data_IF_004033824157
#
_entry.id   IF_004033824157
#
_cell.length_a   1.000
_cell.length_b   1.000
_cell.length_c   1.000
_cell.angle_alpha   90.00
_cell.angle_beta   90.00
_cell.angle_gamma   90.00
#
_symmetry.space_group_name_H-M   'P 1'
#
loop_
_entity.id
_entity.type
_entity.pdbx_description
1 polymer ?
#
# COMPACT_ATOMS: atom_id res chain seq x y z
N UNK A 1 23.85 -1.06 5.67
CA UNK A 1 23.04 0.06 4.73
C UNK A 1 23.14 1.32 5.10
N UNK A 2 22.79 2.07 6.35
CA UNK A 2 22.62 3.15 6.95
C UNK A 2 24.11 4.16 6.84
N UNK A 3 25.62 3.58 6.15
CA UNK A 3 26.71 3.62 6.19
C UNK A 3 26.82 4.25 4.93
N UNK A 4 25.90 4.41 3.79
CA UNK A 4 25.73 4.52 2.27
C UNK A 4 24.94 5.42 2.28
N UNK A 5 23.81 5.90 2.93
CA UNK A 5 23.20 6.58 2.19
C UNK A 5 22.89 7.47 3.47
N UNK A 6 22.63 9.17 3.42
CA UNK A 6 22.02 10.25 4.25
C UNK A 6 20.67 10.50 4.49
N UNK A 7 20.73 9.49 5.25
CA UNK A 7 19.08 9.48 6.21
C UNK A 7 19.50 9.75 6.87
N UNK A 8 18.10 11.02 7.38
CA UNK A 8 18.01 12.26 8.52
C UNK A 8 17.61 11.24 9.81
N UNK A 9 18.02 11.21 11.08
CA UNK A 9 17.70 10.49 12.12
C UNK A 9 16.20 10.48 12.40
N UNK A 10 15.93 11.38 11.99
CA UNK A 10 13.98 10.85 11.73
C UNK A 10 12.82 10.19 11.04
N UNK A 11 13.80 9.42 9.93
CA UNK A 11 13.62 8.84 8.81
C UNK A 11 13.78 7.38 8.66
N UNK A 12 12.54 6.93 9.00
CA UNK A 12 12.34 5.05 8.95
C UNK A 12 12.41 4.47 7.56
N UNK A 13 13.56 3.45 7.58
CA UNK A 13 13.27 3.09 6.23
C UNK A 13 11.87 1.98 5.93
N UNK A 14 10.61 2.79 5.03
CA UNK A 14 9.53 1.74 5.02
C UNK A 14 9.51 0.76 4.28
N UNK A 15 10.31 0.58 3.58
CA UNK A 15 10.28 -0.40 2.37
C UNK A 15 12.08 -0.63 1.68
N UNK A 16 12.08 -1.85 1.39
CA UNK A 16 13.46 -1.77 0.43
C UNK A 16 13.11 -3.10 -0.50
N UNK A 17 13.14 -1.95 -1.70
CA UNK A 17 12.90 -3.18 -3.15
C UNK A 17 13.68 -3.01 -4.03
N UNK A 18 14.72 -4.41 -4.39
CA UNK A 18 15.17 -5.15 -5.38
C UNK A 18 14.79 -4.05 -6.76
N UNK A 19 15.43 -2.84 -7.43
CA UNK A 19 15.11 -2.06 -8.09
C UNK A 19 15.27 -2.84 -9.59
N UNK A 20 14.05 -3.18 -10.37
CA UNK A 20 13.66 -3.28 -11.53
C UNK A 20 13.14 -2.33 -12.67
N UNK A 21 14.14 -1.91 -13.55
CA UNK A 21 13.47 -0.48 -14.28
C UNK A 21 11.76 -0.78 -14.88
N UNK A 22 11.47 -1.59 -15.24
CA UNK A 22 10.03 -1.73 -15.71
C UNK A 22 8.91 -1.62 -14.81
N UNK A 23 9.14 -2.20 -13.57
CA UNK A 23 8.37 -2.47 -13.00
C UNK A 23 7.62 -1.17 -12.14
N UNK A 24 6.38 -1.56 -11.68
CA UNK A 24 5.86 -0.30 -10.72
C UNK A 24 5.60 -0.71 -9.49
N UNK A 25 5.38 0.20 -8.53
CA UNK A 25 5.39 0.34 -7.25
C UNK A 25 4.07 1.20 -6.78
N UNK A 26 3.25 0.42 -6.17
CA UNK A 26 2.10 1.49 -5.21
C UNK A 26 2.36 1.85 -3.98
N UNK A 27 2.66 3.16 -4.06
CA UNK A 27 2.96 3.89 -2.68
C UNK A 27 1.56 4.72 -1.80
N UNK A 28 1.88 3.89 -0.58
CA UNK A 28 0.95 5.08 -0.19
C UNK A 28 1.54 5.30 1.79
N UNK A 29 0.66 6.19 1.55
CA UNK A 29 0.77 6.88 3.04
C UNK A 29 -0.23 6.54 4.26
N UNK A 30 0.04 6.88 5.58
CA UNK A 30 -0.79 6.39 6.95
C UNK A 30 -2.04 6.73 6.61
N UNK A 31 -2.33 8.26 6.02
CA UNK A 31 -3.69 9.09 5.65
C UNK A 31 -4.73 8.00 4.80
N UNK A 32 -3.71 6.94 4.27
CA UNK A 32 -4.88 6.38 3.71
C UNK A 32 -4.80 6.93 1.64
N UNK A 33 -3.96 7.64 1.10
CA UNK A 33 -3.36 8.09 0.23
C UNK A 33 -2.52 7.63 -0.45
N UNK A 34 -2.41 7.14 -1.85
CA UNK A 34 -1.44 6.93 -2.58
C UNK A 34 -1.26 7.34 -4.23
N UNK A 35 -0.50 6.67 -4.71
CA UNK A 35 -0.57 6.84 -6.12
C UNK A 35 0.72 5.65 -6.66
N UNK A 36 0.51 5.29 -8.51
CA UNK A 36 1.14 4.07 -8.66
C UNK A 36 2.55 5.25 -9.06
N UNK A 37 3.48 4.44 -9.29
CA UNK A 37 4.85 4.96 -9.25
C UNK A 37 5.46 4.51 -10.61
N UNK A 38 6.55 4.43 -11.61
CA UNK A 38 7.50 3.79 -12.22
C UNK A 38 8.77 3.55 -11.29
N UNK A 39 9.42 2.22 -11.12
CA UNK A 39 10.47 2.13 -10.51
C UNK A 39 11.52 3.29 -10.86
N UNK A 40 11.64 3.36 -12.51
CA UNK A 40 12.88 4.02 -12.84
C UNK A 40 12.61 5.62 -12.18
N UNK A 41 11.25 6.14 -12.19
CA UNK A 41 11.17 7.63 -10.94
C UNK A 41 10.90 7.56 -9.72
N UNK A 42 11.26 6.84 -8.76
CA UNK A 42 12.09 6.58 -7.99
C UNK A 42 13.35 6.35 -7.52
N UNK A 43 14.27 6.24 -8.77
CA UNK A 43 16.16 5.91 -8.40
C UNK A 43 16.53 7.37 -7.72
N UNK A 44 16.82 7.11 -6.63
CA UNK A 44 17.70 8.84 -6.17
C UNK A 44 19.42 8.88 -6.68
N UNK A 45 19.16 9.89 -7.33
CA UNK A 45 20.90 10.49 -7.83
C UNK A 45 22.22 10.62 -6.62
N UNK A 46 21.49 10.73 -5.50
CA UNK A 46 22.18 11.12 -4.62
C UNK A 46 21.86 10.79 -3.62
N UNK A 47 22.93 10.55 -2.16
CA UNK A 47 22.80 9.80 -1.14
C UNK A 47 21.81 10.72 -0.34
N UNK A 48 20.89 11.70 -0.62
CA UNK A 48 20.21 12.10 0.55
C UNK A 48 18.99 11.43 0.01
N UNK A 49 18.89 10.80 -1.21
CA UNK A 49 17.44 10.38 -1.51
C UNK A 49 16.55 11.08 -2.48
N UNK A 50 15.23 10.48 -2.51
CA UNK A 50 13.87 11.51 -3.78
C UNK A 50 13.26 11.33 -2.87
N UNK A 51 12.16 12.86 -2.60
CA UNK A 51 11.37 12.53 -2.08
C UNK A 51 10.73 11.88 -3.11
N UNK A 52 9.26 11.57 -3.08
CA UNK A 52 8.36 11.18 -4.02
C UNK A 52 6.61 11.36 -3.37
N UNK A 53 6.72 11.21 -2.05
CA UNK A 53 5.50 11.45 -1.59
C UNK A 53 5.48 12.57 -0.97
N UNK A 54 4.70 13.60 -1.21
CA UNK A 54 4.42 14.15 -0.24
C UNK A 54 2.95 13.73 0.72
N UNK A 55 3.62 14.21 2.15
CA UNK A 55 2.74 13.97 3.23
C UNK A 55 2.24 15.08 3.58
N UNK A 56 1.34 14.74 4.44
CA UNK A 56 0.37 16.35 5.43
C UNK A 56 1.10 16.02 6.99
N UNK A 57 0.83 17.25 7.53
CA UNK A 57 1.61 17.02 8.93
C UNK A 57 1.17 15.93 9.99
N UNK A 58 2.00 15.33 10.45
CA UNK A 58 2.33 13.73 11.07
C UNK A 58 1.79 12.16 10.13
N UNK A 59 1.53 13.11 8.69
CA UNK A 59 1.24 11.65 8.06
C UNK A 59 2.89 11.31 7.81
N UNK A 60 3.00 9.64 7.71
CA UNK A 60 4.35 9.23 7.22
C UNK A 60 4.00 8.12 6.23
N UNK A 61 4.97 8.18 5.13
CA UNK A 61 4.80 7.09 4.10
C UNK A 61 4.83 5.57 4.98
N UNK A 62 4.14 4.80 4.59
CA UNK A 62 3.53 3.77 5.17
C UNK A 62 4.05 2.28 4.33
N UNK A 63 3.71 2.09 3.32
CA UNK A 63 4.22 1.34 2.02
C UNK A 63 4.03 1.89 0.53
N UNK A 64 5.36 0.53 0.22
CA UNK A 64 5.81 0.69 -1.45
C UNK A 64 5.77 -0.87 -1.94
N UNK A 65 4.49 -1.00 -1.89
CA UNK A 65 4.33 -2.45 -2.91
C UNK A 65 4.46 -2.72 -4.49
N UNK A 66 4.91 -3.46 -5.04
CA UNK A 66 4.85 -3.66 -5.94
C UNK A 66 3.63 -4.20 -6.87
N UNK A 67 3.09 -3.59 -7.99
CA UNK A 67 2.04 -3.51 -8.65
C UNK A 67 2.24 -5.00 -10.20
N UNK A 68 1.72 -6.29 -8.76
CA UNK A 68 1.37 -7.72 -9.04
C UNK A 68 0.27 -8.21 -10.12
N UNK A 69 -0.78 -7.12 -9.58
CA UNK A 69 -1.88 -7.34 -10.34
C UNK A 69 -2.71 -5.84 -10.91
N UNK A 70 -3.97 -6.56 -10.67
CA UNK A 70 -5.87 -5.59 -11.25
C UNK A 70 -6.29 -4.74 -10.25
N UNK A 71 -6.34 -5.28 -8.85
CA UNK A 71 -6.96 -5.12 -7.93
C UNK A 71 -5.61 -4.75 -6.99
N UNK A 72 -6.48 -3.36 -5.92
CA UNK A 72 -5.91 -2.72 -4.91
C UNK A 72 -6.88 -3.49 -3.63
N UNK A 73 -5.59 -3.82 -2.65
CA UNK A 73 -6.85 -4.16 -1.43
C UNK A 73 -6.13 -3.76 -0.29
N UNK A 74 -7.33 -2.67 0.44
CA UNK A 74 -6.66 -1.80 1.63
C UNK A 74 -7.03 -2.31 2.72
N UNK A 75 -6.57 -1.96 4.11
CA UNK A 75 -6.59 -2.43 5.29
C UNK A 75 -6.69 -1.06 5.75
N UNK A 76 -7.97 -1.10 6.62
CA UNK A 76 -7.39 0.25 8.00
C UNK A 76 -7.34 -0.23 9.30
N UNK A 77 -6.53 0.39 10.54
CA UNK A 77 -6.24 0.33 11.85
C UNK A 77 -7.91 -0.10 12.58
N UNK A 78 -9.00 0.61 11.73
CA UNK A 78 -10.23 0.19 12.08
C UNK A 78 -10.87 -1.00 11.57
N UNK A 79 -9.84 -1.74 10.99
CA UNK A 79 -10.25 -2.90 10.94
C UNK A 79 -11.36 -2.92 9.39
N UNK A 80 -11.58 -2.28 8.64
CA UNK A 80 -12.13 -2.09 7.15
C UNK A 80 -11.44 -2.53 6.28
N UNK A 81 -11.71 -3.18 5.37
CA UNK A 81 -11.07 -4.28 4.24
C UNK A 81 -11.71 -3.20 2.85
N UNK A 82 -10.99 -2.48 1.98
CA UNK A 82 -11.42 -2.10 0.92
C UNK A 82 -11.15 -2.84 -0.27
N UNK A 83 -11.44 -3.87 -1.67
CA UNK A 83 -10.75 -3.77 -2.73
C UNK A 83 -11.65 -2.92 -4.03
N UNK A 84 -10.62 -2.24 -4.84
CA UNK A 84 -10.97 -2.07 -5.94
C UNK A 84 -10.15 -2.27 -7.66
N UNK A 85 -10.48 -1.69 -8.26
CA UNK A 85 -9.86 -1.96 -9.51
C UNK A 85 -8.36 -0.97 -9.70
N UNK A 86 -7.23 -1.56 -9.76
CA UNK A 86 -6.00 -0.57 -9.81
C UNK A 86 -5.83 0.63 -10.97
N UNK A 87 -6.23 0.58 -11.60
CA UNK A 87 -6.86 1.25 -12.60
C UNK A 87 -7.46 2.86 -12.33
N UNK A 88 -7.72 2.86 -10.63
CA UNK A 88 -8.29 4.06 -10.35
C UNK A 88 -7.42 5.04 -9.75
N UNK A 89 -5.92 4.42 -9.66
CA UNK A 89 -5.20 4.99 -8.97
C UNK A 89 -4.45 5.59 -9.87
N UNK A 90 -3.81 6.83 -10.17
CA UNK A 90 -3.16 7.53 -11.02
C UNK A 90 -1.69 6.78 -11.14
N UNK A 91 -1.30 7.05 -11.95
CA UNK A 91 0.64 6.97 -12.15
C UNK A 91 1.00 8.59 -12.32
N UNK A 92 1.93 8.80 -11.11
CA UNK A 92 2.56 10.18 -10.78
C UNK A 92 4.09 9.57 -10.87
N UNK A 93 4.92 10.37 -11.10
CA UNK A 93 6.11 10.48 -10.73
C UNK A 93 6.19 11.03 -9.14
N UNK A 94 5.76 11.89 -9.01
CA UNK A 94 5.83 12.82 -7.37
C UNK A 94 4.44 12.64 -7.09
N UNK A 95 3.98 13.00 -5.62
CA UNK A 95 2.56 13.68 -5.08
C UNK A 95 2.05 13.00 -3.88
N UNK A 96 0.76 14.20 -3.48
CA UNK A 96 0.15 13.38 -2.45
C UNK A 96 -0.56 12.46 -2.42
N UNK A 97 -0.63 11.93 -3.90
CA UNK A 97 -1.64 11.09 -4.33
C UNK A 97 -3.20 11.13 -4.01
N UNK A 98 -4.05 9.90 -4.59
CA UNK A 98 -5.33 10.24 -3.92
C UNK A 98 -5.96 9.24 -3.07
N UNK A 99 -6.85 9.32 -2.27
CA UNK A 99 -7.85 8.61 -1.56
C UNK A 99 -7.84 7.56 -1.82
N UNK A 100 -7.39 6.23 -1.56
CA UNK A 100 -7.27 4.82 -1.57
C UNK A 100 -8.43 4.40 -1.13
N UNK A 101 -8.37 4.89 0.46
CA UNK A 101 -9.81 4.52 1.36
C UNK A 101 -9.78 5.83 2.42
N UNK A 102 -11.38 5.91 3.08
CA UNK A 102 -11.18 6.90 3.93
C UNK A 102 -11.36 6.41 5.35
N UNK A 103 -10.69 6.80 6.32
CA UNK A 103 -10.52 6.50 7.64
C UNK A 103 -11.49 6.99 8.52
N UNK A 104 -12.06 6.75 9.41
CA UNK A 104 -12.52 7.46 11.07
C UNK A 104 -11.79 7.10 11.92
N UNK A 105 -10.97 8.17 12.32
CA UNK A 105 -10.11 8.09 13.53
C UNK A 105 -8.87 6.69 13.27
N UNK A 106 -9.03 6.40 12.48
CA UNK A 106 -8.06 5.43 12.29
C UNK A 106 -6.88 5.76 10.60
N UNK A 107 -5.34 4.75 10.26
CA UNK A 107 -4.91 5.05 9.48
C UNK A 107 -4.68 3.56 8.68
N UNK A 108 -4.38 4.28 7.14
CA UNK A 108 -3.83 2.75 6.67
C UNK A 108 -2.99 1.66 7.41
N UNK A 109 -3.53 0.27 7.73
CA UNK A 109 -2.86 -0.55 8.36
C UNK A 109 -2.02 -1.23 7.37
N UNK A 110 -2.60 -1.77 6.17
CA UNK A 110 -1.92 -2.88 4.93
C UNK A 110 -2.24 -2.29 4.07
N UNK A 111 -2.07 -2.57 2.71
CA UNK A 111 -2.14 -2.54 1.40
C UNK A 111 -1.62 -3.69 0.14
N UNK A 112 -2.16 -4.62 -0.59
CA UNK A 112 -1.20 -5.56 -1.34
C UNK A 112 -2.32 -4.89 -2.77
N UNK A 113 -1.52 -5.05 -3.99
CA UNK A 113 -2.09 -5.65 -5.36
C UNK A 113 -1.84 -6.98 -5.80
N UNK A 114 -2.62 -6.81 -6.12
CA UNK A 114 -3.54 -8.17 -6.55
C UNK A 114 -3.85 -8.46 -7.69
N UNK A 115 -3.83 -10.26 -8.96
CA UNK A 115 -4.66 -10.23 -9.67
C UNK A 115 -5.45 -10.76 -9.01
N UNK A 116 -7.06 -10.00 -9.33
CA UNK A 116 -8.50 -10.35 -9.16
C UNK A 116 -9.26 -11.93 -9.05
N UNK A 117 -8.31 -12.20 -10.12
CA UNK A 117 -8.48 -13.80 -10.68
C UNK A 117 -8.18 -15.08 -9.83
N UNK A 118 -6.93 -14.50 -8.97
CA UNK A 118 -6.26 -15.68 -7.84
C UNK A 118 -6.78 -15.48 -6.82
N UNK A 119 -7.53 -14.46 -6.33
CA UNK A 119 -7.96 -14.00 -5.19
C UNK A 119 -7.15 -13.25 -4.50
N UNK A 120 -7.93 -12.77 -3.08
CA UNK A 120 -6.88 -11.56 -1.94
C UNK A 120 -6.04 -13.11 -1.05
N UNK A 121 -5.03 -13.40 -1.09
CA UNK A 121 -4.53 -14.35 0.15
C UNK A 121 -3.69 -13.08 1.24
N UNK A 122 -3.91 -13.90 2.05
CA UNK A 122 -3.46 -13.45 3.68
C UNK A 122 -3.11 -14.68 4.48
N UNK A 123 -1.96 -14.54 5.60
CA UNK A 123 -1.29 -15.38 6.19
C UNK A 123 -1.99 -15.33 7.43
N UNK A 124 -2.29 -16.17 8.39
CA UNK A 124 -3.14 -16.21 9.52
C UNK A 124 -2.73 -17.36 10.16
N UNK A 125 -2.20 -17.42 11.58
CA UNK A 125 -2.16 -18.41 12.40
C UNK A 125 -0.85 -19.67 11.52
N UNK A 126 0.27 -19.22 11.03
CA UNK A 126 1.21 -19.60 10.13
C UNK A 126 0.71 -20.35 9.22
N UNK A 127 -0.82 -19.89 8.60
CA UNK A 127 -1.31 -20.69 7.16
C UNK A 127 -1.95 -19.54 6.45
N UNK A 128 -1.19 -19.31 5.06
CA UNK A 128 -1.94 -19.11 3.57
C UNK A 128 -3.13 -19.08 3.48
N UNK A 129 -4.04 -18.29 3.88
CA UNK A 129 -5.97 -18.16 3.11
C UNK A 129 -6.15 -17.84 2.25
N UNK A 130 -6.66 -17.94 0.96
CA UNK A 130 -7.04 -16.91 -0.37
C UNK A 130 -8.56 -17.07 -0.18
N UNK A 131 -8.96 -16.03 -0.87
CA UNK A 131 -10.48 -15.62 -0.80
C UNK A 131 -10.84 -15.13 -2.51
N UNK A 132 -11.59 -16.25 -3.11
CA UNK A 132 -12.09 -15.43 -4.37
C UNK A 132 -13.30 -15.18 -4.85
N UNK A 133 -14.25 -15.12 -3.42
CA UNK A 133 -15.22 -14.55 -3.14
C UNK A 133 -15.37 -13.17 -2.85
N UNK A 134 -14.77 -12.23 -3.53
CA UNK A 134 -14.40 -10.58 -2.91
C UNK A 134 -15.40 -9.73 -3.06
N UNK A 135 -16.99 -10.34 -3.49
CA UNK A 135 -17.78 -9.39 -3.59
C UNK A 135 -18.33 -8.35 -2.65
N UNK A 136 -18.09 -9.06 -1.03
CA UNK A 136 -18.68 -8.09 -0.12
C UNK A 136 -17.75 -6.91 0.07
N UNK A 137 -16.53 -7.17 -0.57
CA UNK A 137 -15.76 -5.89 -0.03
C UNK A 137 -15.06 -5.12 -1.29
N UNK A 138 -14.88 -5.33 -3.07
CA UNK A 138 -15.41 -4.84 -3.62
C UNK A 138 -16.12 -3.48 -3.91
N UNK A 139 -15.72 -2.60 -4.09
CA UNK A 139 -16.44 -1.18 -4.29
C UNK A 139 -15.17 -0.32 -4.70
N UNK A 140 -15.62 0.61 -4.96
CA UNK A 140 -15.41 2.12 -5.18
C UNK A 140 -14.18 2.45 -4.33
N UNK A 141 -12.74 3.38 -4.69
CA UNK A 141 -11.96 3.86 -4.05
C UNK A 141 -12.48 4.99 -3.75
N UNK A 142 -11.83 5.27 -2.38
CA UNK A 142 -12.10 5.97 -1.22
C UNK A 142 -13.43 5.80 -0.14
N UNK A 143 -13.85 4.32 -0.75
CA UNK A 143 -15.22 4.32 0.58
C UNK A 143 -14.62 3.80 1.81
N UNK A 144 -15.35 3.59 2.54
CA UNK A 144 -14.27 3.20 4.09
C UNK A 144 -14.31 1.72 4.05
N UNK A 145 -14.79 1.19 3.24
CA UNK A 145 -14.70 -0.81 3.44
C UNK A 145 -15.63 -1.77 4.47
N UNK A 146 -15.41 -2.59 4.38
CA UNK A 146 -16.40 -3.57 4.58
C UNK A 146 -15.30 -4.44 6.28
N UNK A 147 -15.73 -5.06 7.17
CA UNK A 147 -15.27 -6.12 8.04
C UNK A 147 -14.49 -6.83 7.45
N UNK A 148 -13.33 -7.34 7.52
CA UNK A 148 -12.56 -8.25 6.89
C UNK A 148 -13.23 -9.93 6.73
N UNK A 149 -13.32 -10.54 6.18
CA UNK A 149 -13.54 -12.27 6.19
C UNK A 149 -12.98 -12.96 7.43
N UNK A 150 -13.42 -13.95 7.41
CA UNK A 150 -13.24 -14.98 9.21
C UNK A 150 -11.96 -15.32 8.49
N UNK A 151 -11.45 -15.21 9.94
CA UNK A 151 -10.08 -15.64 9.68
C UNK A 151 -8.83 -14.56 9.20
N UNK A 152 -9.10 -13.27 8.95
CA UNK A 152 -8.08 -12.20 8.51
C UNK A 152 -7.34 -11.97 9.91
N UNK A 153 -6.42 -11.44 9.95
CA UNK A 153 -5.27 -11.60 11.18
C UNK A 153 -6.28 -10.24 12.01
N UNK A 154 -5.45 -10.44 13.27
CA UNK A 154 -5.89 -9.27 13.89
C UNK A 154 -5.22 -8.19 14.07
N UNK A 155 -3.66 -8.51 13.57
CA UNK A 155 -2.33 -7.19 13.07
C UNK A 155 -3.29 -6.59 11.89
N UNK A 156 -4.74 -6.95 11.12
CA UNK A 156 -4.73 -6.24 10.19
C UNK A 156 -3.87 -6.18 8.74
N UNK A 157 -2.72 -7.07 8.73
CA UNK A 157 -1.73 -7.36 7.68
C UNK A 157 -1.57 -8.33 7.10
N UNK A 158 -1.53 -8.14 5.79
CA UNK A 158 -1.72 -9.50 4.95
C UNK A 158 -0.77 -10.64 5.54
N UNK A 159 0.12 -10.12 5.78
CA UNK A 159 2.00 -11.10 5.96
C UNK A 159 1.59 -12.06 7.09
N UNK A 160 0.74 -11.23 8.05
CA UNK A 160 0.42 -12.25 10.07
C UNK A 160 0.74 -11.40 10.56
#
# INVERSE_FOLDING_TARGET
IRLMIDLPNDAEIVALVLHNPGDKLLLASSGGRGFVVLESDVVAQTKAGKQVMNLDEGEKAVMAVPVEGDHVAVVGENRKLLVFPLGQVPEMSRGRGVILQKYKDAHLSDIKVFALKQGLSWTSGGRTRTETDLGPWKGERAQSGRLPPNGFPRSNRFDG
#
